data_IF_243346955701
#
_entry.id   IF_243346955701
#
_cell.length_a   1.000
_cell.length_b   1.000
_cell.length_c   1.000
_cell.angle_alpha   90.00
_cell.angle_beta   90.00
_cell.angle_gamma   90.00
#
_symmetry.space_group_name_H-M   'P 1'
#
loop_
_entity.id
_entity.type
_entity.pdbx_description
1 polymer ?
#
# COMPACT_ATOMS: atom_id res chain seq x y z
N UNK A 1 33.45 -49.19 -4.94
CA UNK A 1 34.13 -48.11 -4.03
C UNK A 1 33.04 -46.80 -3.77
N UNK A 2 33.04 -47.18 -2.29
CA UNK A 2 31.92 -46.32 -1.93
C UNK A 2 32.29 -45.12 -1.11
N UNK A 3 31.95 -43.87 -1.55
CA UNK A 3 32.14 -42.61 -1.59
C UNK A 3 31.19 -42.63 -0.05
N UNK A 4 32.06 -42.30 0.87
CA UNK A 4 31.38 -42.17 2.17
C UNK A 4 31.56 -40.60 2.25
N UNK A 5 30.48 -39.97 2.60
CA UNK A 5 29.96 -38.47 2.94
C UNK A 5 30.58 -38.34 4.16
N UNK A 6 31.48 -37.60 4.47
CA UNK A 6 31.90 -37.17 5.69
C UNK A 6 30.83 -36.66 6.77
N UNK A 7 30.73 -37.67 7.09
CA UNK A 7 29.76 -36.93 8.69
C UNK A 7 29.77 -35.71 9.13
N UNK A 8 30.91 -35.61 9.55
CA UNK A 8 31.32 -34.16 10.19
C UNK A 8 31.13 -32.68 9.01
N UNK A 9 31.00 -33.21 7.89
CA UNK A 9 30.42 -32.03 6.76
C UNK A 9 28.98 -31.99 6.38
N UNK A 10 28.16 -32.72 6.47
CA UNK A 10 26.65 -33.30 6.71
C UNK A 10 26.53 -32.08 8.26
N UNK A 11 27.10 -32.36 9.28
CA UNK A 11 26.42 -31.96 10.59
C UNK A 11 26.41 -30.77 10.94
N UNK A 12 27.80 -29.97 10.05
CA UNK A 12 28.36 -28.56 9.63
C UNK A 12 27.39 -27.59 9.37
N UNK A 13 26.81 -28.15 8.00
CA UNK A 13 25.99 -27.80 7.24
C UNK A 13 24.65 -27.48 7.84
N UNK A 14 24.38 -28.81 8.29
CA UNK A 14 22.84 -28.94 9.21
C UNK A 14 23.18 -28.04 10.04
N UNK A 15 24.09 -27.48 10.63
CA UNK A 15 23.95 -26.24 11.66
C UNK A 15 23.99 -25.02 11.13
N UNK A 16 24.86 -24.52 10.32
CA UNK A 16 25.06 -23.41 9.72
C UNK A 16 23.22 -23.43 8.81
N UNK A 17 22.52 -24.52 8.52
CA UNK A 17 21.21 -24.07 8.29
C UNK A 17 20.28 -23.90 9.18
N UNK A 18 20.25 -24.26 10.55
CA UNK A 18 19.46 -24.22 11.73
C UNK A 18 20.18 -23.00 12.50
N UNK A 19 21.31 -22.30 12.66
CA UNK A 19 21.51 -20.97 12.56
C UNK A 19 21.14 -20.00 11.46
N UNK A 20 20.77 -20.46 10.41
CA UNK A 20 20.31 -19.28 9.61
C UNK A 20 19.09 -19.56 9.81
N UNK A 21 17.97 -20.04 10.17
CA UNK A 21 16.96 -20.39 10.09
C UNK A 21 16.21 -19.24 11.58
N UNK A 22 17.07 -19.96 12.84
CA UNK A 22 16.72 -18.86 13.86
C UNK A 22 17.05 -17.26 13.74
N UNK A 23 18.42 -17.50 12.93
CA UNK A 23 18.50 -16.35 12.92
C UNK A 23 17.39 -15.16 12.54
N UNK A 24 16.86 -15.60 11.09
CA UNK A 24 15.76 -15.32 9.90
C UNK A 24 14.49 -15.11 11.11
N UNK A 25 14.02 -16.26 11.50
CA UNK A 25 12.83 -16.41 12.32
C UNK A 25 13.27 -15.28 13.86
N UNK A 26 13.53 -15.26 14.13
CA UNK A 26 13.98 -14.04 15.64
C UNK A 26 13.86 -12.91 14.91
N UNK A 27 14.31 -12.28 13.82
CA UNK A 27 14.20 -11.00 13.20
C UNK A 27 13.26 -10.13 12.44
N UNK A 28 12.37 -11.63 11.70
CA UNK A 28 10.99 -11.43 11.02
C UNK A 28 10.01 -10.80 12.06
N UNK A 29 10.20 -10.75 13.46
CA UNK A 29 9.38 -10.52 14.33
C UNK A 29 9.36 -9.50 14.63
N UNK A 30 9.80 -7.92 14.02
CA UNK A 30 10.58 -6.55 14.72
C UNK A 30 10.14 -6.02 13.33
N UNK A 31 10.02 -6.07 12.62
CA UNK A 31 9.75 -5.27 11.04
C UNK A 31 8.28 -5.13 10.69
N UNK A 32 7.95 -4.02 10.67
CA UNK A 32 6.44 -3.56 10.60
C UNK A 32 6.91 -3.23 8.81
N UNK A 33 7.25 -3.06 8.05
CA UNK A 33 7.87 -2.96 6.96
C UNK A 33 8.09 -3.80 6.32
N UNK A 34 7.63 -4.21 4.72
CA UNK A 34 8.45 -5.17 4.23
C UNK A 34 9.68 -4.74 3.09
N UNK A 35 9.64 -3.58 3.20
CA UNK A 35 10.77 -3.11 2.10
C UNK A 35 11.88 -3.07 2.99
N UNK A 36 12.27 -2.97 4.87
CA UNK A 36 13.21 -3.20 5.57
C UNK A 36 13.47 -4.64 5.66
N UNK A 37 12.45 -5.52 5.75
CA UNK A 37 12.49 -6.74 6.06
C UNK A 37 13.25 -7.44 4.47
N UNK A 38 12.40 -7.58 3.18
CA UNK A 38 13.24 -7.64 1.90
C UNK A 38 14.90 -7.19 1.76
N UNK A 39 14.82 -5.94 2.33
CA UNK A 39 16.46 -5.72 2.14
C UNK A 39 17.58 -6.24 3.17
N UNK A 40 16.62 -7.08 4.25
CA UNK A 40 17.83 -7.69 5.75
C UNK A 40 17.72 -9.01 4.77
N UNK A 41 16.78 -9.41 4.31
CA UNK A 41 16.68 -10.87 3.35
C UNK A 41 18.02 -10.91 2.28
N UNK A 42 18.07 -9.62 1.62
CA UNK A 42 18.92 -9.65 0.41
C UNK A 42 20.73 -9.83 1.25
N UNK A 43 20.84 -9.05 2.08
CA UNK A 43 21.66 -9.07 2.64
C UNK A 43 22.56 -10.10 3.27
N UNK A 44 21.46 -10.81 4.28
CA UNK A 44 21.81 -12.03 4.67
C UNK A 44 22.02 -13.39 3.37
N UNK A 45 21.39 -13.23 2.46
CA UNK A 45 21.82 -13.67 1.38
C UNK A 45 23.25 -13.54 0.76
N UNK A 46 23.27 -12.12 0.36
CA UNK A 46 24.95 -11.96 0.25
C UNK A 46 25.99 -12.22 1.01
N UNK A 47 25.63 -12.53 2.38
CA UNK A 47 26.52 -12.93 3.13
C UNK A 47 27.10 -13.84 3.48
N UNK A 48 25.81 -15.58 3.39
CA UNK A 48 25.41 -16.68 3.19
C UNK A 48 26.23 -17.82 2.10
N UNK A 49 26.20 -16.74 0.95
CA UNK A 49 27.51 -17.15 -0.11
C UNK A 49 27.73 -16.21 -1.10
N UNK A 50 28.51 -15.09 0.35
CA UNK A 50 29.51 -14.53 -0.44
C UNK A 50 29.23 -13.74 -1.64
N UNK A 51 27.99 -12.86 -1.83
CA UNK A 51 27.89 -12.13 -3.24
C UNK A 51 28.40 -11.00 -2.75
N UNK A 52 28.65 -10.38 -4.34
CA UNK A 52 29.00 -8.68 -4.50
C UNK A 52 27.35 -7.94 -3.89
N UNK A 53 26.83 -7.86 -4.89
CA UNK A 53 25.30 -7.40 -4.64
C UNK A 53 24.47 -8.69 -5.10
N UNK A 54 23.50 -8.02 -4.27
CA UNK A 54 21.55 -9.01 -5.09
C UNK A 54 20.56 -8.02 -5.75
N UNK A 55 19.52 -8.75 -5.87
CA UNK A 55 18.40 -8.18 -6.08
C UNK A 55 17.19 -9.00 -5.90
N UNK A 56 15.91 -8.68 -5.89
CA UNK A 56 14.52 -9.09 -5.47
C UNK A 56 13.80 -8.53 -7.09
N UNK A 57 13.41 -9.57 -7.66
CA UNK A 57 12.28 -8.86 -8.59
C UNK A 57 10.70 -9.33 -8.77
N UNK A 58 9.84 -8.44 -7.84
CA UNK A 58 8.63 -9.39 -7.66
C UNK A 58 7.89 -9.68 -8.95
N UNK A 59 7.26 -10.61 -9.31
CA UNK A 59 6.20 -10.68 -10.06
C UNK A 59 4.57 -10.12 -10.48
N UNK A 60 4.53 -9.13 -11.40
CA UNK A 60 3.14 -8.94 -11.45
C UNK A 60 2.43 -9.63 -12.92
N UNK A 61 1.16 -10.56 -11.94
CA UNK A 61 0.44 -11.05 -12.58
C UNK A 61 -0.12 -10.50 -13.82
N UNK A 62 -0.69 -9.01 -13.31
CA UNK A 62 -1.34 -7.79 -14.21
C UNK A 62 -0.82 -7.64 -15.61
N UNK A 63 0.42 -7.51 -15.66
CA UNK A 63 1.12 -6.96 -16.91
C UNK A 63 2.02 -8.22 -17.05
N UNK A 64 2.10 -9.21 -16.06
CA UNK A 64 2.77 -10.61 -16.91
C UNK A 64 4.38 -10.13 -16.65
N UNK A 65 4.73 -9.12 -15.64
CA UNK A 65 6.60 -8.74 -16.00
C UNK A 65 6.86 -9.07 -14.61
N UNK A 66 8.45 -9.14 -13.96
CA UNK A 66 9.12 -9.13 -12.98
C UNK A 66 9.82 -7.97 -13.15
N UNK A 67 9.68 -6.99 -11.90
CA UNK A 67 9.94 -5.85 -12.08
C UNK A 67 10.98 -5.45 -10.22
N UNK A 68 12.10 -5.25 -10.66
CA UNK A 68 12.92 -4.85 -9.76
C UNK A 68 12.29 -4.50 -8.42
N UNK A 69 12.56 -4.61 -7.16
CA UNK A 69 11.28 -3.77 -6.23
C UNK A 69 12.89 -3.18 -5.29
N UNK A 70 14.15 -4.56 -5.28
CA UNK A 70 14.83 -4.14 -4.30
C UNK A 70 16.29 -4.55 -5.20
N UNK A 71 16.85 -3.59 -4.61
CA UNK A 71 18.46 -3.79 -5.34
C UNK A 71 19.58 -3.36 -3.72
N UNK A 72 20.46 -4.18 -4.14
CA UNK A 72 21.80 -3.55 -3.03
C UNK A 72 22.79 -3.39 -4.23
N UNK A 73 23.88 -2.61 -3.41
CA UNK A 73 25.45 -2.38 -4.28
C UNK A 73 25.27 -1.01 -4.30
N UNK A 74 26.43 -0.59 -5.14
CA UNK A 74 27.35 0.84 -4.75
C UNK A 74 26.06 1.54 -5.60
N UNK A 75 25.45 1.17 -6.83
CA UNK A 75 24.07 1.75 -7.98
C UNK A 75 22.84 1.50 -7.88
N UNK A 76 22.52 0.83 -6.66
CA UNK A 76 21.10 -0.09 -6.42
C UNK A 76 19.71 0.43 -6.77
N UNK A 77 19.77 2.56 -6.52
CA UNK A 77 18.99 3.03 -6.75
C UNK A 77 18.30 2.88 -8.30
N UNK A 78 19.33 3.10 -9.30
CA UNK A 78 19.21 2.89 -10.88
C UNK A 78 18.29 1.76 -11.35
N UNK A 79 18.06 0.59 -10.75
CA UNK A 79 17.59 -0.59 -11.26
C UNK A 79 16.14 -0.85 -10.60
N UNK A 80 15.73 -0.41 -9.73
CA UNK A 80 15.03 -0.34 -8.53
C UNK A 80 13.41 0.31 -9.15
N UNK A 81 13.61 0.44 -11.00
CA UNK A 81 12.51 0.58 -11.65
C UNK A 81 12.27 -0.36 -12.89
N UNK A 82 13.04 -0.85 -12.78
CA UNK A 82 13.54 -1.79 -14.45
C UNK A 82 12.37 -3.10 -14.05
N UNK A 83 12.20 -3.75 -15.33
CA UNK A 83 11.05 -4.50 -15.31
C UNK A 83 11.32 -5.21 -16.91
N UNK A 84 11.34 -6.70 -17.20
CA UNK A 84 11.57 -7.64 -18.02
C UNK A 84 10.01 -8.84 -17.98
N UNK A 85 9.76 -9.03 -19.06
CA UNK A 85 8.94 -10.06 -19.32
C UNK A 85 9.40 -11.32 -18.13
N UNK A 86 8.62 -12.12 -18.23
CA UNK A 86 8.74 -13.37 -17.24
C UNK A 86 9.06 -14.45 -18.20
N UNK A 87 9.29 -14.27 -19.41
CA UNK A 87 10.22 -15.13 -20.19
C UNK A 87 11.41 -14.96 -20.72
N UNK A 88 12.22 -13.57 -20.42
CA UNK A 88 13.38 -13.00 -20.68
C UNK A 88 14.16 -13.29 -19.80
N UNK A 89 15.19 -12.87 -20.02
CA UNK A 89 16.63 -12.75 -19.23
C UNK A 89 16.65 -14.29 -18.47
N UNK A 90 17.79 -13.99 -17.02
CA UNK A 90 18.34 -14.99 -16.42
C UNK A 90 16.99 -14.86 -15.37
N UNK A 91 16.09 -14.05 -14.93
CA UNK A 91 15.21 -13.52 -14.18
C UNK A 91 14.19 -14.74 -14.46
N UNK A 92 13.63 -14.45 -15.69
CA UNK A 92 12.47 -15.39 -16.57
C UNK A 92 13.23 -16.94 -16.90
N UNK A 93 14.63 -16.95 -17.12
CA UNK A 93 14.87 -18.94 -16.83
C UNK A 93 14.70 -19.31 -15.13
N UNK A 94 15.12 -18.68 -13.79
CA UNK A 94 14.75 -18.90 -12.35
C UNK A 94 13.39 -18.59 -12.45
N UNK A 95 12.87 -18.06 -12.80
CA UNK A 95 11.10 -17.98 -12.62
C UNK A 95 10.38 -19.31 -13.15
N UNK A 96 11.36 -19.78 -14.58
CA UNK A 96 10.40 -21.21 -15.20
C UNK A 96 11.08 -22.01 -14.05
N UNK A 97 11.91 -21.99 -13.35
CA UNK A 97 12.26 -23.68 -12.72
C UNK A 97 12.00 -23.47 -11.82
N UNK A 98 11.49 -24.61 -10.46
CA UNK A 98 11.21 -25.34 -9.32
C UNK A 98 12.64 -24.94 -8.42
N UNK A 99 14.01 -24.39 -8.78
CA UNK A 99 15.10 -24.79 -8.31
C UNK A 99 16.12 -23.67 -8.80
N UNK A 100 17.36 -23.21 -8.33
CA UNK A 100 18.05 -22.50 -9.04
C UNK A 100 18.86 -22.68 -10.22
N UNK A 101 19.38 -21.35 -10.81
CA UNK A 101 20.07 -21.00 -11.87
C UNK A 101 21.46 -20.97 -11.56
N UNK A 102 22.48 -21.55 -12.30
CA UNK A 102 24.07 -21.18 -11.81
C UNK A 102 24.16 -20.90 -12.94
N UNK A 103 25.01 -19.18 -13.51
CA UNK A 103 25.58 -18.93 -14.56
C UNK A 103 26.70 -18.42 -14.17
N UNK A 104 28.20 -19.24 -14.60
CA UNK A 104 29.48 -19.23 -14.01
C UNK A 104 30.00 -17.63 -14.95
N UNK A 105 29.18 -17.61 -16.49
CA UNK A 105 29.98 -15.96 -17.24
C UNK A 105 28.61 -15.84 -17.85
N UNK A 106 28.57 -14.85 -17.05
CA UNK A 106 27.23 -13.94 -17.52
C UNK A 106 27.06 -13.25 -18.89
N UNK A 107 28.14 -12.92 -19.33
CA UNK A 107 28.43 -12.07 -20.48
C UNK A 107 28.35 -13.22 -21.69
N UNK A 108 28.92 -14.56 -21.44
CA UNK A 108 28.81 -15.25 -22.63
C UNK A 108 27.73 -16.03 -22.44
N UNK A 109 26.64 -15.71 -21.51
CA UNK A 109 24.97 -17.03 -21.69
C UNK A 109 24.01 -16.34 -22.13
N UNK A 110 23.59 -16.73 -23.14
CA UNK A 110 22.42 -16.60 -24.14
C UNK A 110 21.36 -15.61 -23.77
N UNK A 111 20.62 -15.77 -22.49
CA UNK A 111 20.06 -15.01 -21.84
C UNK A 111 20.26 -13.99 -21.25
N UNK A 112 21.68 -13.47 -21.09
CA UNK A 112 21.63 -12.51 -20.43
C UNK A 112 21.65 -11.09 -21.17
N UNK A 113 21.30 -10.06 -20.13
CA UNK A 113 20.83 -8.29 -20.65
C UNK A 113 21.48 -7.68 -20.43
N UNK A 114 22.57 -7.27 -21.18
CA UNK A 114 23.47 -5.92 -20.70
C UNK A 114 22.68 -5.01 -20.22
N UNK A 115 21.24 -4.45 -20.20
CA UNK A 115 20.71 -3.43 -19.95
C UNK A 115 20.72 -2.89 -18.36
N UNK A 116 20.72 -4.10 -17.31
CA UNK A 116 21.13 -3.58 -16.46
C UNK A 116 22.26 -2.98 -15.94
N UNK A 117 23.71 -3.84 -16.39
CA UNK A 117 24.55 -3.34 -16.44
C UNK A 117 24.79 -2.19 -16.93
N UNK A 118 24.57 -1.56 -18.23
CA UNK A 118 24.42 0.03 -18.48
C UNK A 118 24.12 0.51 -18.21
N UNK A 119 23.05 0.80 -17.14
CA UNK A 119 21.77 1.41 -16.35
C UNK A 119 23.17 1.91 -15.00
N UNK A 120 23.50 0.59 -14.27
CA UNK A 120 23.89 0.67 -13.16
C UNK A 120 25.60 1.14 -13.47
N UNK A 121 26.09 0.83 -14.37
CA UNK A 121 27.67 0.99 -14.44
C UNK A 121 28.33 -0.75 -14.08
N UNK A 122 27.65 -1.34 -12.91
CA UNK A 122 27.70 -2.59 -12.63
C UNK A 122 28.04 -3.63 -13.78
N UNK A 123 29.27 -4.66 -13.31
CA UNK A 123 29.89 -5.39 -13.94
C UNK A 123 29.70 -6.70 -13.74
N UNK A 124 28.64 -7.58 -14.20
CA UNK A 124 28.16 -8.74 -13.82
C UNK A 124 28.65 -9.62 -14.65
N UNK A 125 29.30 -10.40 -13.88
CA UNK A 125 30.48 -11.73 -14.27
C UNK A 125 29.89 -13.40 -13.68
N UNK A 126 29.12 -13.29 -12.22
CA UNK A 126 28.65 -14.80 -12.43
C UNK A 126 27.20 -14.34 -11.77
N UNK A 127 26.22 -15.09 -12.27
CA UNK A 127 24.45 -15.17 -11.09
C UNK A 127 24.62 -16.62 -10.79
N UNK A 128 23.94 -16.10 -9.57
CA UNK A 128 22.77 -17.50 -8.92
C UNK A 128 21.44 -16.54 -8.73
N UNK A 129 20.52 -17.17 -9.41
CA UNK A 129 19.06 -17.06 -9.15
C UNK A 129 18.02 -17.84 -8.56
N UNK A 130 17.49 -17.60 -8.16
CA UNK A 130 16.55 -18.53 -7.82
C UNK A 130 14.90 -17.80 -7.67
N UNK A 131 13.73 -19.00 -8.12
CA UNK A 131 12.41 -18.19 -7.80
C UNK A 131 12.37 -18.25 -6.22
N UNK A 132 11.33 -17.28 -5.84
CA UNK A 132 10.29 -16.88 -4.93
C UNK A 132 9.27 -17.61 -4.81
N UNK A 133 9.06 -19.13 -4.53
CA UNK A 133 7.56 -19.63 -4.82
C UNK A 133 7.11 -19.56 -3.39
N UNK A 134 6.00 -19.91 -3.35
CA UNK A 134 5.16 -20.41 -2.21
C UNK A 134 4.24 -21.25 -2.55
N UNK A 135 3.84 -22.82 -2.54
CA UNK A 135 3.19 -24.00 -3.26
C UNK A 135 3.39 -23.66 -4.71
N UNK A 136 2.78 -23.62 -5.46
CA UNK A 136 2.70 -23.24 -6.67
C UNK A 136 2.53 -21.78 -7.64
N UNK A 137 2.29 -20.82 -6.51
CA UNK A 137 2.84 -19.52 -6.84
C UNK A 137 4.19 -18.83 -7.02
N UNK A 138 4.42 -18.09 -8.17
CA UNK A 138 5.06 -17.42 -8.26
C UNK A 138 5.02 -15.90 -7.84
N UNK A 139 5.70 -15.55 -6.94
CA UNK A 139 5.83 -14.54 -6.03
C UNK A 139 7.68 -13.40 -6.73
N UNK A 140 8.07 -14.13 -7.05
CA UNK A 140 9.22 -13.16 -7.64
C UNK A 140 10.81 -13.78 -7.54
N UNK A 141 11.57 -13.46 -8.06
CA UNK A 141 12.67 -14.12 -7.80
C UNK A 141 14.02 -13.66 -7.23
N UNK A 142 14.88 -13.96 -6.41
CA UNK A 142 15.89 -13.84 -5.66
C UNK A 142 16.96 -13.50 -6.79
N UNK A 143 18.30 -12.98 -6.85
CA UNK A 143 19.19 -13.01 -7.15
C UNK A 143 20.76 -12.25 -6.64
N UNK A 144 21.48 -13.03 -6.54
CA UNK A 144 22.83 -13.03 -6.27
C UNK A 144 23.67 -13.04 -7.12
N UNK A 145 24.89 -11.48 -7.31
CA UNK A 145 25.56 -11.59 -7.82
C UNK A 145 27.21 -11.10 -7.80
N UNK A 146 28.03 -11.95 -8.85
CA UNK A 146 29.16 -11.90 -8.54
C UNK A 146 30.08 -12.84 -7.68
N UNK A 147 30.48 -13.69 -7.59
CA UNK A 147 30.77 -14.55 -6.31
C UNK A 147 32.00 -13.80 -5.80
N UNK A 148 32.40 -13.81 -4.70
CA UNK A 148 33.56 -12.87 -3.49
C UNK A 148 34.12 -14.47 -3.18
N UNK A 149 35.76 -14.71 -3.41
CA UNK A 149 36.46 -15.30 -3.00
C UNK A 149 36.46 -16.92 -4.30
N UNK A 150 35.65 -16.66 -5.18
CA UNK A 150 36.52 -17.31 -6.21
C UNK A 150 35.22 -16.81 -7.41
N UNK A 151 35.65 -17.50 -8.67
CA UNK A 151 35.03 -17.32 -10.16
C UNK A 151 33.48 -17.55 -9.75
N UNK A 152 33.15 -18.66 -9.22
CA UNK A 152 31.80 -18.96 -9.56
C UNK A 152 30.88 -19.66 -7.88
N UNK A 153 29.38 -19.35 -8.02
CA UNK A 153 28.81 -19.71 -7.25
C UNK A 153 28.87 -21.29 -7.43
N UNK A 154 28.48 -22.09 -5.85
CA UNK A 154 28.20 -23.65 -5.86
C UNK A 154 27.11 -24.25 -5.80
N UNK A 155 26.54 -25.45 -6.02
CA UNK A 155 25.58 -26.30 -5.88
C UNK A 155 25.10 -25.96 -3.90
N UNK A 156 25.94 -25.75 -3.72
CA UNK A 156 26.24 -25.42 -2.29
C UNK A 156 25.50 -24.21 -1.85
N UNK A 157 25.78 -22.94 -2.30
CA UNK A 157 25.44 -21.92 -2.74
C UNK A 157 23.98 -21.49 -3.04
N UNK A 158 23.65 -22.29 -3.77
CA UNK A 158 22.38 -22.36 -4.59
C UNK A 158 21.08 -23.04 -3.93
N UNK A 159 21.66 -24.03 -3.01
CA UNK A 159 20.41 -24.73 -2.22
C UNK A 159 20.65 -23.46 -0.61
N UNK A 160 21.51 -22.79 -0.18
CA UNK A 160 21.12 -21.99 0.49
C UNK A 160 20.20 -20.85 -0.09
N UNK A 161 20.56 -20.28 -1.02
CA UNK A 161 19.52 -19.19 -1.35
C UNK A 161 18.82 -19.73 -1.60
N UNK A 162 17.78 -20.81 -1.90
CA UNK A 162 16.84 -21.53 -1.58
C UNK A 162 16.29 -21.59 -0.50
N UNK A 163 16.85 -21.67 0.42
CA UNK A 163 16.31 -21.49 1.99
C UNK A 163 15.70 -19.72 2.51
N UNK A 164 16.40 -18.92 1.41
CA UNK A 164 16.55 -17.70 2.21
C UNK A 164 15.40 -17.05 1.11
N UNK A 165 15.12 -17.87 0.14
CA UNK A 165 14.10 -17.01 -0.82
C UNK A 165 12.62 -18.00 -0.21
N UNK A 166 12.74 -19.30 -0.12
CA UNK A 166 11.26 -19.59 0.81
C UNK A 166 11.09 -18.47 2.17
N UNK A 167 12.00 -17.99 2.77
CA UNK A 167 11.83 -16.93 3.91
C UNK A 167 11.24 -15.89 2.80
N UNK A 168 11.95 -14.99 2.27
CA UNK A 168 11.19 -14.06 1.00
C UNK A 168 10.19 -14.34 1.01
N UNK A 169 9.62 -15.54 0.40
CA UNK A 169 8.01 -16.26 0.13
C UNK A 169 7.28 -15.80 1.03
N UNK A 170 7.17 -16.46 2.12
CA UNK A 170 6.49 -16.51 3.54
C UNK A 170 6.34 -14.48 3.50
N UNK A 171 7.82 -13.67 3.96
CA UNK A 171 7.32 -11.93 4.24
C UNK A 171 6.77 -11.37 3.58
N UNK A 172 6.36 -11.81 1.65
CA UNK A 172 5.81 -11.26 0.73
C UNK A 172 4.35 -11.67 1.00
N UNK A 173 4.14 -12.89 1.27
CA UNK A 173 2.80 -13.57 1.24
C UNK A 173 2.13 -12.49 2.41
N UNK A 174 2.58 -12.68 3.55
CA UNK A 174 2.36 -11.81 4.84
C UNK A 174 2.01 -10.31 4.61
N UNK A 175 2.80 -9.56 3.79
CA UNK A 175 2.41 -8.34 3.51
C UNK A 175 1.11 -7.92 2.52
N UNK A 176 1.46 -9.41 2.01
CA UNK A 176 -0.04 -9.26 0.81
C UNK A 176 -1.27 -9.43 1.40
N UNK A 177 -1.24 -9.85 2.14
CA UNK A 177 -2.07 -10.35 3.11
C UNK A 177 -2.59 -9.39 4.49
N UNK A 178 -1.64 -8.74 4.65
CA UNK A 178 -2.05 -7.81 5.61
C UNK A 178 -2.86 -6.24 5.10
N UNK A 179 -2.43 -6.24 3.60
CA UNK A 179 -2.64 -5.34 2.03
C UNK A 179 -4.46 -5.52 2.31
N UNK A 180 -4.21 -6.74 2.04
CA UNK A 180 -5.72 -7.03 1.21
C UNK A 180 -6.65 -7.00 2.73
N UNK A 181 -6.29 -7.24 3.60
CA UNK A 181 -6.73 -7.60 4.97
C UNK A 181 -7.64 -5.35 5.54
N UNK A 182 -6.13 -5.02 5.44
CA UNK A 182 -6.38 -3.30 4.86
C UNK A 182 -7.76 -2.85 3.97
N UNK A 183 -7.47 -3.18 2.94
CA UNK A 183 -8.72 -3.04 1.82
C UNK A 183 -9.91 -3.58 2.22
N UNK A 184 -9.96 -4.52 2.18
CA UNK A 184 -11.53 -5.19 3.10
C UNK A 184 -11.80 -5.10 4.00
N UNK A 185 -11.19 -4.40 4.96
CA UNK A 185 -11.55 -3.60 6.17
C UNK A 185 -11.96 -2.07 5.82
N UNK A 186 -11.58 -1.46 4.78
CA UNK A 186 -11.66 -0.18 4.10
C UNK A 186 -12.73 -0.20 3.81
N UNK A 187 -13.11 -1.45 2.66
CA UNK A 187 -14.53 -2.07 2.12
C UNK A 187 -15.73 -1.97 3.00
N UNK A 188 -15.11 -2.88 3.88
CA UNK A 188 -16.63 -2.82 4.95
C UNK A 188 -16.94 -1.15 5.68
N UNK A 189 -15.52 -0.27 6.17
CA UNK A 189 -16.36 0.75 6.28
C UNK A 189 -17.23 1.53 5.31
N UNK A 190 -17.16 1.72 4.76
CA UNK A 190 -17.60 2.22 3.06
C UNK A 190 -18.71 1.76 3.23
N UNK A 191 -18.77 -0.05 3.42
CA UNK A 191 -20.15 -0.55 2.82
C UNK A 191 -21.25 -0.30 4.28
N UNK A 192 -20.59 0.16 5.44
CA UNK A 192 -21.67 0.30 6.67
C UNK A 192 -21.97 1.72 6.11
N UNK A 193 -21.19 2.36 5.92
CA UNK A 193 -21.46 4.22 6.18
C UNK A 193 -22.68 4.21 4.58
N UNK A 194 -22.30 3.67 3.22
CA UNK A 194 -22.84 3.85 2.86
C UNK A 194 -24.75 3.23 2.75
N UNK A 195 -24.89 2.20 3.78
CA UNK A 195 -25.61 1.58 4.10
C UNK A 195 -26.58 2.61 5.54
N UNK A 196 -25.97 3.35 5.84
CA UNK A 196 -26.52 4.50 6.90
C UNK A 196 -27.20 5.76 6.30
N UNK A 197 -26.25 5.83 5.15
CA UNK A 197 -26.75 7.01 4.50
C UNK A 197 -27.68 6.76 3.69
N UNK A 198 -27.75 5.87 2.71
CA UNK A 198 -29.30 5.47 2.49
C UNK A 198 -30.56 5.55 3.50
N UNK A 199 -30.39 4.70 4.77
CA UNK A 199 -31.31 4.94 5.73
C UNK A 199 -31.60 6.66 5.77
N UNK A 200 -30.09 7.62 6.01
CA UNK A 200 -30.70 8.76 6.61
C UNK A 200 -31.68 9.59 5.24
N UNK A 201 -31.27 9.17 3.57
CA UNK A 201 -31.65 10.23 2.30
C UNK A 201 -33.14 9.31 2.44
N UNK A 202 -33.23 8.39 2.86
CA UNK A 202 -34.82 8.11 3.05
C UNK A 202 -35.90 8.71 3.62
N UNK A 203 -35.46 9.40 4.73
CA UNK A 203 -36.28 10.81 5.50
C UNK A 203 -36.69 11.90 4.66
N UNK A 204 -35.50 12.20 3.97
CA UNK A 204 -35.86 13.93 3.54
C UNK A 204 -37.10 13.15 2.55
N UNK A 205 -36.12 12.50 1.63
CA UNK A 205 -37.61 12.07 0.26
C UNK A 205 -38.88 11.66 0.37
N UNK A 206 -38.88 10.90 2.04
CA UNK A 206 -40.70 10.78 2.28
C UNK A 206 -41.02 11.69 2.80
N UNK A 207 -40.29 13.01 3.43
CA UNK A 207 -40.82 14.30 3.94
C UNK A 207 -41.15 15.09 2.65
N UNK A 208 -40.41 15.21 1.25
CA UNK A 208 -40.29 15.93 0.08
C UNK A 208 -41.49 15.26 -0.60
N UNK A 209 -41.69 14.13 -0.47
CA UNK A 209 -42.74 13.33 -1.08
C UNK A 209 -44.13 13.92 -0.26
N UNK A 210 -44.16 13.85 0.70
CA UNK A 210 -45.77 13.85 1.22
C UNK A 210 -45.88 15.71 0.91
N UNK A 211 -44.50 16.52 0.89
CA UNK A 211 -45.56 17.68 0.95
C UNK A 211 -45.62 18.09 -0.82
N UNK A 212 -44.68 17.15 -1.76
CA UNK A 212 -45.35 17.69 -3.18
C UNK A 212 -46.48 16.84 -3.26
N UNK A 213 -47.43 16.23 -2.73
CA UNK A 213 -48.54 15.41 -2.46
C UNK A 213 -49.42 16.38 -2.20
N UNK A 214 -48.85 17.25 -1.29
CA UNK A 214 -50.09 18.37 -0.53
C UNK A 214 -49.95 19.72 -1.15
N UNK A 215 -49.11 19.85 -2.28
CA UNK A 215 -48.90 20.79 -2.99
C UNK A 215 -49.65 20.42 -4.14
N UNK A 216 -50.34 19.55 -4.24
CA UNK A 216 -50.96 18.91 -6.03
C UNK A 216 -52.44 19.29 -5.88
N UNK A 217 -52.67 19.75 -4.32
CA UNK A 217 -53.90 19.74 -3.77
C UNK A 217 -54.31 21.85 -4.40
N UNK A 218 -55.45 21.68 -5.36
CA UNK A 218 -55.86 22.78 -5.78
C UNK A 218 -56.52 23.86 -4.79
N UNK A 219 -56.92 23.27 -4.15
CA UNK A 219 -57.69 24.62 -2.93
C UNK A 219 -56.68 25.19 -1.70
N UNK A 220 -55.28 24.53 -1.68
CA UNK A 220 -54.50 25.17 -1.21
C UNK A 220 -54.30 26.70 -1.28
N UNK A 221 -54.07 27.15 0.13
CA UNK A 221 -53.90 28.90 -0.16
C UNK A 221 -52.32 29.00 -0.30
N UNK A 222 -51.97 30.05 -1.25
CA UNK A 222 -50.92 30.83 -1.26
C UNK A 222 -49.47 30.25 0.06
N UNK A 223 -49.51 31.17 0.84
CA UNK A 223 -48.73 30.81 2.04
C UNK A 223 -48.16 29.21 2.74
N UNK A 224 -49.34 28.93 2.86
CA UNK A 224 -49.28 27.02 2.38
C UNK A 224 -48.19 26.42 1.57
N UNK A 225 -48.96 26.87 0.19
CA UNK A 225 -48.24 26.91 -0.69
C UNK A 225 -46.39 27.32 -0.54
N UNK A 226 -46.31 28.06 -0.48
CA UNK A 226 -44.85 28.84 -0.45
C UNK A 226 -44.20 28.34 1.08
N UNK A 227 -44.68 27.94 1.83
CA UNK A 227 -43.89 27.40 3.12
C UNK A 227 -43.51 25.55 2.51
N UNK A 228 -44.32 25.08 2.53
CA UNK A 228 -44.29 23.87 1.69
C UNK A 228 -43.02 23.25 0.41
N UNK A 229 -42.99 24.38 -0.35
CA UNK A 229 -42.16 24.79 -1.28
C UNK A 229 -40.92 25.14 -0.87
N UNK A 230 -40.77 25.70 0.01
CA UNK A 230 -39.54 26.37 1.03
C UNK A 230 -38.93 24.82 1.67
N UNK A 231 -39.91 24.26 2.38
CA UNK A 231 -39.45 23.12 3.05
C UNK A 231 -39.19 21.90 2.34
N UNK A 232 -39.38 22.02 0.83
CA UNK A 232 -38.80 20.76 0.14
C UNK A 232 -37.68 21.14 -0.49
N UNK A 233 -37.48 22.51 -1.05
CA UNK A 233 -35.82 22.98 -1.03
C UNK A 233 -35.02 22.94 0.23
N UNK A 234 -35.45 23.11 1.50
CA UNK A 234 -34.34 23.06 2.49
C UNK A 234 -33.80 20.92 2.76
N UNK A 235 -34.92 20.80 2.39
CA UNK A 235 -34.40 19.06 2.47
C UNK A 235 -33.73 18.37 1.12
N UNK A 236 -33.88 19.41 -0.03
CA UNK A 236 -33.33 19.00 -1.37
C UNK A 236 -31.73 19.40 -1.43
N UNK A 237 -32.17 20.89 -0.40
CA UNK A 237 -30.28 20.98 -0.32
C UNK A 237 -29.46 20.23 0.67
N UNK A 238 -30.17 19.73 2.00
CA UNK A 238 -29.74 18.80 2.81
C UNK A 238 -29.28 17.40 2.30
N UNK A 239 -30.30 16.79 1.21
CA UNK A 239 -29.89 15.89 0.73
C UNK A 239 -28.63 16.01 -0.31
N UNK A 240 -28.69 17.20 -1.03
CA UNK A 240 -27.26 17.54 -1.99
C UNK A 240 -25.94 17.44 -0.73
N UNK A 241 -25.93 18.04 0.00
CA UNK A 241 -25.02 17.86 1.03
C UNK A 241 -24.11 16.23 1.68
N UNK A 242 -25.44 15.70 1.89
CA UNK A 242 -25.05 14.21 2.38
C UNK A 242 -24.96 13.78 1.20
N UNK A 243 -24.99 14.18 -0.28
CA UNK A 243 -24.41 13.08 -1.07
C UNK A 243 -22.88 13.42 -1.22
N UNK A 244 -22.93 14.57 -1.41
CA UNK A 244 -21.21 15.16 -1.15
C UNK A 244 -20.37 14.68 -0.48
N UNK A 245 -21.12 14.58 0.75
CA UNK A 245 -19.61 14.07 2.06
C UNK A 245 -19.66 12.56 1.83
N UNK A 246 -20.26 11.75 0.73
CA UNK A 246 -20.21 10.43 0.68
C UNK A 246 -19.41 10.49 -0.37
N UNK A 247 -19.05 11.59 -1.63
CA UNK A 247 -18.55 11.35 -2.57
C UNK A 247 -16.99 11.66 -2.22
N UNK A 248 -16.49 12.61 -1.09
CA UNK A 248 -15.69 12.94 -0.54
C UNK A 248 -14.98 11.68 -0.07
N UNK A 249 -15.50 10.70 0.71
CA UNK A 249 -15.05 9.56 1.58
C UNK A 249 -15.06 8.67 0.57
N UNK A 250 -15.51 8.35 -0.58
CA UNK A 250 -15.17 7.46 -1.47
C UNK A 250 -14.07 7.82 -2.77
N UNK A 251 -13.64 9.10 -2.87
CA UNK A 251 -12.64 9.43 -3.52
C UNK A 251 -11.48 9.39 -2.88
N UNK A 252 -11.29 9.06 -1.78
CA UNK A 252 -9.97 9.15 -0.93
C UNK A 252 -8.91 10.56 -0.65
N UNK A 253 -9.30 11.41 -1.95
CA UNK A 253 -9.19 12.61 -1.96
C UNK A 253 -9.88 13.21 -0.83
N UNK A 254 -9.40 13.46 0.03
CA UNK A 254 -10.16 14.38 0.97
C UNK A 254 -9.55 16.28 0.38
N UNK A 255 -10.30 16.56 -0.82
CA UNK A 255 -9.98 18.14 -1.04
C UNK A 255 -9.93 19.12 -0.29
N UNK A 256 -8.90 19.07 0.53
CA UNK A 256 -9.21 20.33 1.44
C UNK A 256 -8.82 21.71 0.57
N UNK A 257 -9.53 22.52 0.58
CA UNK A 257 -9.53 23.85 -0.31
C UNK A 257 -9.16 24.99 0.43
N UNK A 258 -8.01 24.92 1.35
CA UNK A 258 -7.73 25.75 2.30
C UNK A 258 -7.50 27.44 1.46
N UNK A 259 -8.17 27.95 2.28
CA UNK A 259 -8.21 30.26 1.70
C UNK A 259 -7.40 30.43 3.05
N UNK A 260 -6.97 32.11 2.82
CA UNK A 260 -6.62 32.72 3.74
C UNK A 260 -8.20 33.43 4.01
N UNK A 261 -7.88 33.09 5.88
CA UNK A 261 -9.51 33.40 6.21
C UNK A 261 -8.54 34.31 7.81
N UNK A 262 -9.41 35.39 7.90
CA UNK A 262 -9.42 36.06 9.22
C UNK A 262 -10.23 35.08 10.20
N UNK A 263 -9.77 34.41 11.70
CA UNK A 263 -10.13 33.51 11.91
C UNK A 263 -11.01 34.19 12.99
N UNK A 264 -10.88 35.22 13.30
CA UNK A 264 -11.55 36.22 14.20
C UNK A 264 -12.77 36.59 14.07
N UNK A 265 -12.98 37.45 12.46
CA UNK A 265 -13.74 37.70 11.83
C UNK A 265 -14.50 36.21 11.56
N UNK A 266 -14.14 35.18 11.07
CA UNK A 266 -15.06 34.12 10.48
C UNK A 266 -15.56 33.20 12.02
N UNK A 267 -15.04 33.47 13.03
CA UNK A 267 -15.85 32.66 14.45
C UNK A 267 -16.90 33.07 14.94
N UNK A 268 -16.57 35.04 15.02
CA UNK A 268 -17.82 36.48 14.75
C UNK A 268 -18.83 35.24 14.65
N UNK A 269 -19.22 35.52 12.83
CA UNK A 269 -20.11 34.93 12.45
C UNK A 269 -20.71 33.88 12.19
N UNK A 270 -19.85 32.61 12.95
CA UNK A 270 -20.65 31.81 13.10
C UNK A 270 -20.74 31.51 14.75
N UNK A 271 -20.78 32.51 15.90
CA UNK A 271 -21.29 32.88 16.96
C UNK A 271 -21.83 33.33 17.06
N UNK A 272 -22.51 34.05 16.14
CA UNK A 272 -23.81 34.78 15.38
C UNK A 272 -24.89 34.05 15.32
N UNK A 273 -24.12 33.32 14.56
CA UNK A 273 -25.23 32.34 13.97
C UNK A 273 -25.90 31.20 15.17
N UNK A 274 -24.90 30.57 15.74
CA UNK A 274 -25.10 29.65 16.95
C UNK A 274 -25.84 30.24 17.89
N UNK A 275 -26.06 31.81 18.34
CA UNK A 275 -26.45 32.50 19.53
C UNK A 275 -28.07 32.43 19.21
N UNK A 276 -28.49 32.49 17.91
CA UNK A 276 -29.73 32.05 18.05
C UNK A 276 -30.93 30.56 18.21
N UNK A 277 -29.48 30.05 17.71
CA UNK A 277 -30.31 28.46 18.68
C UNK A 277 -30.01 28.21 20.37
N UNK A 278 -28.87 28.25 20.53
CA UNK A 278 -28.18 28.37 21.72
C UNK A 278 -29.32 29.61 22.98
N UNK A 279 -29.70 30.18 22.67
CA UNK A 279 -30.35 30.81 23.31
C UNK A 279 -31.62 30.72 23.49
N UNK A 280 -32.23 29.79 22.38
CA UNK A 280 -33.53 28.91 23.16
C UNK A 280 -33.46 27.92 24.08
N UNK A 281 -32.22 27.25 24.29
CA UNK A 281 -31.97 26.60 25.01
C UNK A 281 -30.78 26.30 26.26
N UNK A 282 -31.62 27.36 26.96
CA UNK A 282 -30.44 27.59 28.06
C UNK A 282 -29.19 27.26 28.33
N UNK A 283 -28.29 27.13 27.31
CA UNK A 283 -27.23 26.98 27.03
C UNK A 283 -26.31 28.02 27.26
N UNK A 284 -24.99 28.00 27.67
CA UNK A 284 -24.29 29.59 27.54
C UNK A 284 -23.24 29.06 26.84
N UNK A 285 -22.83 30.00 25.51
CA UNK A 285 -21.53 29.66 24.64
C UNK A 285 -20.76 30.32 24.76
N UNK A 286 -19.24 30.07 25.17
CA UNK A 286 -18.37 30.54 25.46
C UNK A 286 -16.91 30.34 24.06
N UNK A 287 -16.37 31.54 24.00
CA UNK A 287 -15.87 31.68 22.76
C UNK A 287 -14.10 32.02 23.64
N UNK A 288 -13.19 30.86 23.23
CA UNK A 288 -11.44 31.23 23.10
C UNK A 288 -10.73 31.30 22.11
N UNK A 289 -9.97 31.83 21.99
CA UNK A 289 -9.20 32.01 21.14
C UNK A 289 -7.71 32.45 21.11
N UNK A 290 -6.91 31.70 20.87
CA UNK A 290 -5.05 31.76 21.20
C UNK A 290 -4.63 32.98 20.06
N UNK A 291 -5.68 32.84 19.00
CA UNK A 291 -5.13 33.34 17.85
C UNK A 291 -6.37 34.02 16.79
N UNK A 292 -6.24 35.39 16.55
CA UNK A 292 -7.28 35.78 15.52
C UNK A 292 -7.02 36.52 14.25
N UNK A 293 -5.28 36.16 13.94
CA UNK A 293 -4.51 36.42 12.77
C UNK A 293 -5.31 35.54 11.19
N UNK A 294 -5.21 36.01 10.38
CA UNK A 294 -5.30 35.21 9.20
C UNK A 294 -4.48 33.38 9.34
N UNK A 295 -5.42 32.86 8.73
CA UNK A 295 -4.87 31.56 8.93
C UNK A 295 -4.96 30.73 7.33
N UNK A 296 -4.16 29.49 7.52
CA UNK A 296 -5.25 28.59 5.46
C UNK A 296 -5.74 27.97 6.08
N UNK A 297 -7.00 27.61 6.16
CA UNK A 297 -7.84 26.96 6.42
C UNK A 297 -9.11 26.68 5.70
N UNK A 298 -10.31 25.50 5.42
CA UNK A 298 -11.12 25.24 4.65
C UNK A 298 -12.51 25.76 5.74
N UNK A 299 -12.27 27.13 5.43
CA UNK A 299 -13.87 27.83 6.26
C UNK A 299 -15.07 26.76 6.07
N UNK A 300 -15.45 26.56 4.99
CA UNK A 300 -16.97 25.67 4.71
C UNK A 300 -16.84 24.57 5.62
N UNK A 301 -15.60 23.84 5.66
CA UNK A 301 -15.70 22.19 5.72
C UNK A 301 -15.96 22.50 7.55
N UNK A 302 -14.88 23.57 8.06
CA UNK A 302 -14.81 23.62 9.25
C UNK A 302 -16.27 24.61 10.02
N UNK A 303 -16.73 25.29 9.10
CA UNK A 303 -18.13 25.55 9.74
C UNK A 303 -19.19 24.76 9.89
N UNK A 304 -19.20 23.49 9.01
CA UNK A 304 -20.12 22.49 9.33
C UNK A 304 -19.50 21.45 10.29
N UNK A 305 -18.35 21.55 10.63
CA UNK A 305 -18.29 20.78 12.00
C UNK A 305 -18.70 21.72 13.04
N UNK A 306 -18.50 22.77 13.16
CA UNK A 306 -19.06 23.47 14.11
C UNK A 306 -20.75 23.65 14.23
N UNK A 307 -21.07 23.61 13.08
CA UNK A 307 -22.92 23.96 13.19
C UNK A 307 -23.39 21.95 13.47
N UNK A 308 -22.54 21.23 13.12
CA UNK A 308 -23.19 19.24 13.36
C UNK A 308 -22.78 19.46 14.96
#
# INVERSE_FOLDING_TARGET
MSSSADPQRETEVLRLQVDTFYQVNRFISSIDNLEDLLTLIMQEAEAAVAAEASCIALYDPEDNRLHIKFASGEESESVRHLSQAIEQGIFGAAASTNTFVLVEDAQNDPRWDPTNDKVSGFTTRSILATPIKRREELLGVLEVINKRGGPRFTETDGRLLEVVANQAAIAIENARLVERMVQSEQLSVIGRMASSIIHDLKKPMSVIRGFAELLANPEMDAGRRQTFSDLILEDVDRFLGMTQELLDYSGGDISLQPQEVQVGQWLDRIVEYLREDVEASNVSLLTELEHQGPVHIDADRLRRVVIN
#
